data_IF_070885854127
#
_entry.id   IF_070885854127
#
_cell.length_a   1.000
_cell.length_b   1.000
_cell.length_c   1.000
_cell.angle_alpha   90.00
_cell.angle_beta   90.00
_cell.angle_gamma   90.00
#
_symmetry.space_group_name_H-M   'P 1'
#
loop_
_entity.id
_entity.type
_entity.pdbx_description
1 polymer ?
#
# COMPACT_ATOMS: atom_id res chain seq x y z
N UNK A 1 0.36 24.95 19.76
CA UNK A 1 1.60 25.76 20.19
C UNK A 1 1.57 27.25 20.07
N UNK A 2 2.24 27.86 20.52
CA UNK A 2 2.28 29.50 21.10
C UNK A 2 2.74 29.82 19.63
N UNK A 3 2.12 30.92 19.01
CA UNK A 3 2.13 31.36 18.02
C UNK A 3 3.94 31.96 17.94
N UNK A 4 4.03 32.78 18.58
CA UNK A 4 5.35 33.19 18.84
C UNK A 4 6.62 32.01 18.72
N UNK A 5 6.35 30.92 19.05
CA UNK A 5 7.01 29.78 19.20
C UNK A 5 7.39 29.07 17.94
N UNK A 6 6.68 29.21 17.23
CA UNK A 6 6.67 28.68 15.43
C UNK A 6 7.57 29.97 14.67
N UNK A 7 7.12 31.10 14.88
CA UNK A 7 7.77 32.24 14.40
C UNK A 7 9.20 32.57 14.38
N UNK A 8 9.66 32.05 15.81
CA UNK A 8 10.92 31.81 16.59
C UNK A 8 11.49 30.91 15.63
N UNK A 9 10.85 29.62 15.87
CA UNK A 9 11.35 28.21 14.62
C UNK A 9 11.65 28.72 13.35
N UNK A 10 11.14 29.52 12.92
CA UNK A 10 11.00 29.79 11.30
C UNK A 10 11.67 30.79 10.64
N UNK A 11 12.03 31.71 12.03
CA UNK A 11 12.73 32.35 11.19
C UNK A 11 14.24 32.15 11.70
N UNK A 12 14.96 31.17 12.34
CA UNK A 12 15.81 30.18 12.46
C UNK A 12 15.96 29.36 11.67
N UNK A 13 15.35 28.84 10.41
CA UNK A 13 15.40 28.35 9.43
C UNK A 13 16.49 28.16 8.39
N UNK A 14 16.79 29.67 8.20
CA UNK A 14 17.77 30.60 7.63
C UNK A 14 19.36 30.79 8.21
N UNK A 15 19.29 30.09 9.77
CA UNK A 15 20.73 30.18 10.37
C UNK A 15 21.80 28.86 9.45
N UNK A 16 23.11 29.97 9.01
CA UNK A 16 24.14 29.20 8.23
C UNK A 16 24.44 28.11 8.93
N UNK A 17 24.28 28.30 10.53
CA UNK A 17 25.04 26.86 11.24
C UNK A 17 24.30 25.64 11.47
N UNK A 18 24.95 24.86 10.76
CA UNK A 18 24.47 23.08 10.38
C UNK A 18 23.43 22.82 11.72
N UNK A 19 24.21 22.87 13.02
CA UNK A 19 23.35 22.24 14.22
C UNK A 19 22.13 22.71 14.59
N UNK A 20 22.46 24.59 14.27
CA UNK A 20 20.84 24.76 14.71
C UNK A 20 19.62 24.61 13.62
N UNK A 21 20.01 24.75 12.36
CA UNK A 21 18.98 24.20 11.20
C UNK A 21 18.58 22.48 11.60
N UNK A 22 19.62 21.63 11.90
CA UNK A 22 18.96 20.03 12.16
C UNK A 22 18.26 20.45 13.43
N UNK A 23 18.11 21.20 14.64
CA UNK A 23 17.39 21.46 15.70
C UNK A 23 16.25 21.66 15.79
N UNK A 24 16.34 22.52 14.53
CA UNK A 24 14.75 23.33 14.39
C UNK A 24 14.02 23.12 13.34
N UNK A 25 14.41 22.16 12.58
CA UNK A 25 14.05 21.02 11.40
C UNK A 25 13.64 19.99 12.22
N UNK A 26 14.37 19.34 12.94
CA UNK A 26 13.77 18.05 14.05
C UNK A 26 12.48 18.67 14.92
N UNK A 27 12.53 19.73 15.63
CA UNK A 27 10.99 20.29 16.16
C UNK A 27 10.05 20.64 15.59
N UNK A 28 10.65 21.05 14.22
CA UNK A 28 8.86 21.59 13.53
C UNK A 28 8.37 20.20 12.62
N UNK A 29 9.42 19.33 12.43
CA UNK A 29 9.23 17.98 12.02
C UNK A 29 7.94 16.99 12.63
N UNK A 30 8.11 17.40 14.18
CA UNK A 30 7.55 16.64 15.27
C UNK A 30 6.28 17.37 15.44
N UNK A 31 5.79 18.51 14.80
CA UNK A 31 4.58 19.33 14.75
C UNK A 31 3.14 18.08 14.11
N UNK A 32 2.08 18.43 14.52
CA UNK A 32 0.91 17.92 13.99
C UNK A 32 1.12 18.55 12.31
N UNK A 33 -0.21 17.82 11.22
CA UNK A 33 -0.01 18.24 10.02
C UNK A 33 -1.28 19.71 10.08
N UNK A 34 -1.58 19.59 10.99
CA UNK A 34 -2.34 21.05 11.36
C UNK A 34 -1.16 22.79 11.06
N UNK A 35 -0.07 22.46 11.47
CA UNK A 35 0.70 23.69 10.86
C UNK A 35 0.66 23.64 9.47
N UNK A 36 0.61 22.61 8.87
CA UNK A 36 1.42 22.60 7.43
C UNK A 36 0.92 24.16 6.61
N UNK A 37 -0.85 24.36 6.76
CA UNK A 37 -0.93 25.61 5.84
C UNK A 37 -0.43 26.67 6.46
N UNK A 38 0.36 27.08 7.49
CA UNK A 38 0.79 27.89 7.99
C UNK A 38 2.67 28.34 7.69
N UNK A 39 3.13 26.73 7.12
CA UNK A 39 4.13 26.43 6.87
C UNK A 39 4.49 27.36 5.54
N UNK A 40 3.41 26.81 4.67
CA UNK A 40 2.73 27.07 3.19
C UNK A 40 3.00 28.31 3.00
N UNK A 41 2.16 29.30 4.11
CA UNK A 41 1.96 30.60 3.80
C UNK A 41 3.43 31.05 4.07
N UNK A 42 4.43 30.78 5.11
CA UNK A 42 5.43 31.26 5.05
C UNK A 42 6.62 30.66 4.04
N UNK A 43 6.08 29.71 3.29
CA UNK A 43 6.88 29.38 1.87
C UNK A 43 6.52 30.41 0.83
N UNK A 44 5.30 30.93 1.04
CA UNK A 44 4.51 31.87 -0.33
C UNK A 44 5.96 33.23 0.13
N UNK A 45 5.81 33.66 1.61
CA UNK A 45 6.77 34.79 1.80
C UNK A 45 8.15 34.91 1.58
N UNK A 46 8.74 33.06 1.60
CA UNK A 46 9.80 33.55 1.87
C UNK A 46 10.78 34.23 0.38
N UNK A 47 11.62 34.86 0.74
CA UNK A 47 12.15 35.72 -0.01
C UNK A 47 13.65 34.88 -0.42
N UNK A 48 14.46 33.79 -0.03
CA UNK A 48 14.81 32.79 -0.62
C UNK A 48 14.95 31.92 -1.21
N UNK A 49 15.65 31.31 -2.27
CA UNK A 49 14.88 29.97 -2.52
C UNK A 49 15.72 29.08 -1.96
N UNK A 50 16.67 29.23 -0.83
CA UNK A 50 17.36 28.21 0.30
C UNK A 50 16.39 28.20 1.08
N UNK A 51 15.75 28.63 1.46
CA UNK A 51 14.56 29.19 2.58
C UNK A 51 14.06 28.08 2.34
N UNK A 52 12.91 28.81 1.09
CA UNK A 52 11.83 27.75 -0.04
C UNK A 52 12.01 26.37 0.28
N UNK A 53 13.67 25.63 0.13
CA UNK A 53 13.85 24.07 -0.42
C UNK A 53 13.87 23.99 1.40
N UNK A 54 14.19 24.98 2.60
CA UNK A 54 14.46 24.27 3.36
C UNK A 54 13.01 24.12 4.06
N UNK A 55 11.77 25.10 3.74
CA UNK A 55 10.81 24.45 4.51
C UNK A 55 9.90 23.83 3.24
N UNK A 56 9.90 23.28 2.45
CA UNK A 56 9.78 22.21 1.56
C UNK A 56 10.11 20.80 2.14
N UNK A 57 11.61 20.51 2.74
CA UNK A 57 11.63 19.66 3.12
C UNK A 57 11.02 19.68 4.60
N UNK A 58 10.78 20.16 5.43
CA UNK A 58 10.30 20.23 7.19
C UNK A 58 8.75 19.80 6.88
N UNK A 59 7.84 20.59 5.60
CA UNK A 59 6.68 20.01 5.24
C UNK A 59 6.47 18.47 4.96
N UNK A 60 7.70 18.17 4.01
CA UNK A 60 7.52 17.07 3.57
C UNK A 60 7.49 15.84 4.82
N UNK A 61 8.50 16.45 5.52
CA UNK A 61 8.74 15.48 6.62
C UNK A 61 7.51 15.30 7.74
N UNK A 62 6.64 16.52 8.09
CA UNK A 62 5.85 16.46 8.82
C UNK A 62 4.89 15.26 8.26
N UNK A 63 4.38 15.49 6.63
CA UNK A 63 3.69 14.69 6.12
C UNK A 63 4.12 13.47 6.31
N UNK A 64 4.87 12.68 5.94
CA UNK A 64 5.76 11.52 5.85
C UNK A 64 5.43 11.05 7.69
N UNK A 65 6.21 12.16 8.56
CA UNK A 65 5.73 11.33 10.09
C UNK A 65 4.61 11.03 10.78
N UNK A 66 3.31 11.75 9.69
CA UNK A 66 2.17 11.73 9.99
C UNK A 66 1.66 10.29 9.73
N UNK A 67 1.74 10.11 8.15
CA UNK A 67 1.58 8.76 7.50
C UNK A 67 2.07 7.59 8.16
N UNK A 68 3.12 8.18 8.48
CA UNK A 68 4.33 6.70 9.07
C UNK A 68 3.22 6.28 10.48
N UNK A 69 2.78 7.27 11.19
CA UNK A 69 2.42 7.07 12.33
C UNK A 69 0.86 6.53 12.18
N UNK A 70 0.03 7.11 10.92
CA UNK A 70 -1.26 5.97 10.89
C UNK A 70 -0.98 4.73 10.27
N UNK A 71 0.13 4.62 9.23
CA UNK A 71 0.65 2.95 8.57
C UNK A 71 0.85 2.31 10.07
N UNK A 72 1.57 2.61 10.88
CA UNK A 72 1.82 2.06 12.28
C UNK A 72 0.91 1.76 12.99
N UNK A 73 -0.10 2.49 13.24
CA UNK A 73 -1.46 2.19 14.28
C UNK A 73 -2.31 1.27 13.40
N UNK A 74 -2.45 2.16 11.61
CA UNK A 74 -3.41 0.83 10.90
C UNK A 74 -3.19 -0.58 10.92
N UNK A 75 -1.60 -1.05 10.97
CA UNK A 75 -0.89 -2.60 11.78
C UNK A 75 -1.08 -3.25 12.55
N UNK A 76 -1.48 -2.14 13.62
CA UNK A 76 -1.62 -2.76 15.09
C UNK A 76 -3.18 -3.12 15.25
N UNK A 77 -4.26 -2.84 14.50
CA UNK A 77 -5.46 -3.35 14.51
C UNK A 77 -5.82 -4.90 13.78
N UNK A 78 -6.71 -5.38 14.51
CA UNK A 78 -7.44 -6.61 14.07
C UNK A 78 -7.67 -6.63 12.92
N UNK A 79 -8.70 -5.42 12.30
CA UNK A 79 -9.12 -5.79 11.24
C UNK A 79 -8.61 -4.70 9.92
N UNK A 80 -7.84 -5.16 9.93
CA UNK A 80 -6.86 -4.31 8.58
C UNK A 80 -7.54 -4.07 7.89
N UNK A 81 -7.99 -3.32 6.59
CA UNK A 81 -8.45 -2.87 5.54
C UNK A 81 -7.16 -2.60 4.87
N UNK A 82 -7.03 -3.45 3.27
CA UNK A 82 -5.88 -3.86 2.44
C UNK A 82 -5.95 -2.14 1.57
N UNK A 83 -7.23 -1.86 1.29
CA UNK A 83 -7.25 -0.49 0.78
C UNK A 83 -5.92 0.77 1.56
N UNK A 84 -7.05 1.06 2.83
CA UNK A 84 -6.31 1.50 3.64
C UNK A 84 -4.99 1.78 3.90
N UNK A 85 -4.39 0.47 3.95
CA UNK A 85 -2.93 -0.08 4.31
C UNK A 85 -2.07 0.58 2.93
N UNK A 86 -3.08 0.30 1.22
CA UNK A 86 -2.52 0.52 0.37
C UNK A 86 -2.44 2.47 -0.09
N UNK A 87 -3.44 3.00 0.47
CA UNK A 87 -3.50 4.08 0.62
C UNK A 87 -2.22 5.45 1.28
N UNK A 88 -2.21 4.82 2.35
CA UNK A 88 -1.30 5.30 3.58
C UNK A 88 0.03 5.13 2.73
N UNK A 89 0.58 3.63 1.82
CA UNK A 89 1.52 4.07 1.28
C UNK A 89 1.88 4.81 -0.31
N UNK A 90 0.86 5.03 -0.40
CA UNK A 90 0.89 6.40 -1.94
C UNK A 90 0.84 7.33 -1.20
N UNK A 91 0.30 7.95 -0.04
CA UNK A 91 0.27 8.69 0.80
C UNK A 91 1.74 9.10 1.04
N UNK A 92 2.59 8.38 1.17
CA UNK A 92 3.99 8.56 1.91
C UNK A 92 5.04 9.41 0.99
N UNK A 93 4.60 9.37 -0.13
CA UNK A 93 5.21 10.26 -1.50
C UNK A 93 4.10 11.09 -2.85
N UNK A 94 2.62 10.93 -2.15
CA UNK A 94 2.37 11.57 -3.16
C UNK A 94 1.08 12.43 -1.31
N UNK A 95 1.30 13.03 -0.73
CA UNK A 95 0.93 13.59 0.44
C UNK A 95 -1.04 13.59 -0.10
N UNK A 96 -1.15 15.10 -1.31
CA UNK A 96 -2.13 15.42 -1.41
C UNK A 96 -3.25 14.18 -2.30
N UNK A 97 -3.00 12.78 -2.23
CA UNK A 97 -3.74 11.84 -2.94
C UNK A 97 -5.20 11.69 -2.31
N UNK A 98 -6.01 12.08 -3.40
CA UNK A 98 -7.44 11.81 -3.01
C UNK A 98 -7.89 10.94 -3.01
N UNK A 99 -8.47 10.58 -1.75
CA UNK A 99 -9.09 8.74 -1.81
C UNK A 99 -10.44 8.56 -2.04
N UNK A 100 -11.38 9.98 -2.01
CA UNK A 100 -12.90 9.73 -2.65
C UNK A 100 -12.97 9.14 -3.98
N UNK A 101 -12.22 8.79 -4.85
CA UNK A 101 -12.56 8.50 -6.55
C UNK A 101 -12.01 6.66 -5.50
N UNK A 102 -11.02 6.71 -5.48
CA UNK A 102 -10.37 4.92 -4.57
C UNK A 102 -11.95 4.25 -4.17
N UNK A 103 -12.14 5.07 -3.35
CA UNK A 103 -13.53 4.45 -2.44
C UNK A 103 -14.74 4.15 -3.30
N UNK A 104 -14.79 5.30 -4.26
CA UNK A 104 -16.23 4.98 -5.17
C UNK A 104 -15.86 3.71 -6.14
N UNK A 105 -14.32 3.57 -6.52
CA UNK A 105 -14.56 2.54 -7.61
C UNK A 105 -14.41 1.18 -6.88
N UNK A 106 -13.73 1.13 -5.82
CA UNK A 106 -14.11 0.10 -4.88
C UNK A 106 -14.84 -0.34 -4.89
N UNK A 107 -16.28 0.57 -3.95
CA UNK A 107 -17.83 0.41 -3.61
C UNK A 107 -18.39 0.01 -4.91
N UNK A 108 -17.97 0.60 -5.93
CA UNK A 108 -18.31 0.20 -7.31
C UNK A 108 -18.62 -1.64 -7.70
N UNK A 109 -17.26 -1.72 -7.52
CA UNK A 109 -16.87 -3.50 -8.14
C UNK A 109 -17.62 -4.18 -7.07
N UNK A 110 -17.82 -3.77 -5.93
CA UNK A 110 -18.26 -4.55 -4.20
C UNK A 110 -19.52 -4.45 -4.80
N UNK A 111 -20.54 -3.99 -4.80
CA UNK A 111 -22.15 -3.45 -4.87
C UNK A 111 -22.23 -4.58 -6.60
N UNK A 112 -21.51 -4.50 -6.93
CA UNK A 112 -21.92 -5.16 -8.46
C UNK A 112 -21.40 -6.82 -8.67
N UNK A 113 -20.26 -7.23 -7.55
CA UNK A 113 -20.44 -8.68 -7.53
C UNK A 113 -21.34 -9.07 -6.54
N UNK A 114 -21.66 -7.93 -5.34
CA UNK A 114 -22.85 -8.33 -4.04
C UNK A 114 -24.38 -8.71 -4.71
N UNK A 115 -24.05 -8.14 -5.60
CA UNK A 115 -25.76 -8.94 -6.56
C UNK A 115 -26.01 -10.28 -7.09
N UNK A 116 -24.69 -10.71 -7.44
CA UNK A 116 -24.30 -12.12 -7.85
C UNK A 116 -24.10 -12.80 -7.10
N UNK A 117 -23.70 -12.61 -5.63
CA UNK A 117 -23.14 -13.63 -4.78
C UNK A 117 -24.49 -13.68 -3.78
N UNK A 118 -24.40 -15.13 -3.12
CA UNK A 118 -25.22 -15.25 -2.27
C UNK A 118 -24.74 -16.51 -1.30
N UNK A 119 -25.32 -16.54 0.04
CA UNK A 119 -24.67 -17.54 0.71
C UNK A 119 -24.92 -19.03 0.51
N UNK A 120 -25.65 -19.96 -0.56
CA UNK A 120 -25.55 -20.83 -1.41
C UNK A 120 -24.26 -21.33 -1.81
N UNK A 121 -23.75 -20.31 -2.77
CA UNK A 121 -22.54 -20.90 -3.22
C UNK A 121 -21.49 -21.48 -2.54
N UNK A 122 -20.42 -21.97 -2.95
CA UNK A 122 -20.13 -22.91 -2.60
C UNK A 122 -18.66 -21.44 -2.75
N UNK A 123 -17.37 -21.92 -1.76
CA UNK A 123 -16.46 -21.14 -2.09
C UNK A 123 -15.57 -20.74 -3.62
N UNK A 124 -15.69 -21.63 -4.35
CA UNK A 124 -15.07 -21.60 -5.63
C UNK A 124 -16.24 -20.98 -6.80
N UNK A 125 -17.57 -21.02 -6.19
CA UNK A 125 -18.51 -20.62 -7.34
C UNK A 125 -18.54 -18.70 -7.04
N UNK A 126 -18.02 -18.41 -5.38
CA UNK A 126 -18.27 -16.94 -5.00
C UNK A 126 -16.60 -16.13 -5.30
N UNK A 127 -15.59 -16.96 -5.62
CA UNK A 127 -14.29 -17.04 -6.40
C UNK A 127 -14.59 -16.95 -7.70
N UNK A 128 -15.14 -17.78 -8.58
CA UNK A 128 -15.71 -17.73 -9.86
C UNK A 128 -16.30 -16.41 -10.57
N UNK A 129 -17.00 -15.81 -9.47
CA UNK A 129 -18.17 -14.89 -9.98
C UNK A 129 -16.63 -13.51 -9.30
N UNK A 130 -16.50 -13.44 -8.13
CA UNK A 130 -15.16 -12.29 -8.06
C UNK A 130 -14.07 -12.43 -9.42
N UNK A 131 -13.91 -13.33 -9.56
CA UNK A 131 -12.81 -13.33 -10.96
C UNK A 131 -13.32 -12.50 -12.36
N UNK A 132 -14.56 -13.65 -12.48
CA UNK A 132 -15.01 -12.50 -13.52
C UNK A 132 -15.52 -11.16 -13.81
N UNK A 133 -15.88 -10.62 -12.54
CA UNK A 133 -15.90 -9.23 -12.62
C UNK A 133 -14.89 -8.53 -12.49
N UNK A 134 -13.97 -9.25 -11.42
CA UNK A 134 -12.47 -8.24 -11.46
C UNK A 134 -11.73 -8.24 -12.60
N UNK A 135 -11.74 -9.22 -13.48
CA UNK A 135 -10.23 -9.57 -14.70
C UNK A 135 -11.42 -9.63 -15.85
N UNK A 136 -12.77 -9.59 -16.28
CA UNK A 136 -13.62 -9.78 -17.44
C UNK A 136 -14.09 -8.30 -17.61
N UNK A 137 -15.11 -8.34 -16.39
CA UNK A 137 -16.06 -6.85 -16.70
C UNK A 137 -14.86 -5.40 -16.32
N UNK A 138 -14.50 -5.38 -15.46
CA UNK A 138 -14.08 -4.42 -15.10
C UNK A 138 -12.27 -3.89 -15.48
N UNK A 139 -11.91 -5.53 -16.07
CA UNK A 139 -10.67 -6.03 -17.04
C UNK A 139 -9.39 -5.19 -16.10
N UNK A 140 -9.04 -5.29 -14.92
CA UNK A 140 -8.11 -5.00 -13.99
C UNK A 140 -6.72 -6.30 -14.86
N UNK A 141 -5.70 -5.81 -15.09
CA UNK A 141 -4.89 -6.67 -15.12
C UNK A 141 -3.07 -6.43 -14.43
N UNK A 142 -2.46 -7.15 -14.20
CA UNK A 142 -0.76 -7.46 -13.83
C UNK A 142 0.17 -6.76 -15.08
N UNK A 143 0.81 -5.70 -14.68
CA UNK A 143 2.03 -5.05 -15.80
C UNK A 143 2.98 -6.56 -15.79
N UNK A 144 3.75 -6.59 -16.42
CA UNK A 144 5.04 -7.24 -16.62
C UNK A 144 6.28 -6.58 -15.64
N UNK A 145 6.77 -7.18 -14.78
CA UNK A 145 7.99 -6.53 -13.67
C UNK A 145 9.04 -6.35 -15.09
N UNK A 146 9.31 -6.92 -16.11
CA UNK A 146 10.36 -6.33 -16.90
C UNK A 146 10.48 -4.59 -17.74
N UNK A 147 8.96 -3.95 -17.39
CA UNK A 147 8.83 -2.75 -17.75
C UNK A 147 8.76 -1.82 -16.60
N UNK A 148 9.44 -1.63 -14.93
CA UNK A 148 8.82 -1.12 -14.07
C UNK A 148 8.75 0.48 -14.27
N UNK A 149 7.43 0.85 -13.42
CA UNK A 149 7.66 2.34 -13.71
C UNK A 149 6.67 3.01 -12.14
N UNK A 150 7.35 3.71 -11.78
CA UNK A 150 7.24 4.88 -10.15
C UNK A 150 5.39 4.93 -10.15
N UNK A 151 4.69 4.58 -10.92
CA UNK A 151 3.50 4.44 -10.37
C UNK A 151 2.68 3.06 -10.70
N UNK A 152 3.68 2.24 -11.09
CA UNK A 152 2.64 1.06 -11.05
C UNK A 152 2.07 0.20 -9.46
N UNK A 153 2.59 0.93 -8.77
CA UNK A 153 2.22 0.53 -7.11
C UNK A 153 1.36 1.76 -6.47
N UNK A 154 0.54 2.96 -7.16
CA UNK A 154 -0.22 3.91 -6.84
C UNK A 154 -1.68 3.26 -6.74
N UNK A 155 -2.24 3.01 -5.89
CA UNK A 155 -3.54 2.28 -6.65
C UNK A 155 -4.80 3.21 -6.74
N UNK A 156 -4.20 4.86 -6.76
CA UNK A 156 -5.02 5.69 -7.66
C UNK A 156 -5.23 5.27 -9.24
N UNK A 157 -3.94 5.53 -9.46
CA UNK A 157 -3.37 5.39 -11.20
C UNK A 157 -3.90 3.98 -11.18
N UNK A 158 -3.87 3.14 -10.54
CA UNK A 158 -4.12 1.59 -10.94
C UNK A 158 -5.37 1.66 -11.26
N UNK A 159 -6.19 2.02 -10.60
CA UNK A 159 -7.82 1.99 -10.55
C UNK A 159 -8.29 2.66 -11.55
N UNK A 160 -7.54 3.44 -12.32
CA UNK A 160 -7.91 4.71 -13.27
C UNK A 160 -7.54 3.59 -14.56
N UNK A 161 -6.31 3.40 -14.53
CA UNK A 161 -5.85 2.30 -15.68
C UNK A 161 -6.02 0.92 -15.91
N UNK A 162 -6.81 0.80 -14.72
CA UNK A 162 -6.92 -0.73 -14.80
C UNK A 162 -5.80 -1.71 -14.85
N UNK A 163 -4.79 -1.45 -14.80
CA UNK A 163 -3.52 -2.01 -14.97
C UNK A 163 -2.31 -1.63 -13.76
N UNK A 164 -1.69 -2.86 -13.38
CA UNK A 164 -0.45 -2.56 -12.19
C UNK A 164 0.11 -3.49 -11.77
N UNK A 165 1.20 -3.27 -10.61
CA UNK A 165 2.34 -4.28 -10.77
C UNK A 165 1.58 -5.20 -9.91
N UNK A 166 1.86 -6.68 -10.15
CA UNK A 166 1.39 -7.43 -9.48
C UNK A 166 1.11 -7.63 -7.72
N UNK A 167 1.70 -6.97 -6.78
CA UNK A 167 1.21 -6.86 -5.81
C UNK A 167 0.01 -5.88 -5.33
N UNK A 168 -0.17 -5.03 -5.81
CA UNK A 168 -1.26 -4.08 -6.20
C UNK A 168 -2.32 -4.32 -6.27
N UNK A 169 -2.44 -5.37 -7.72
CA UNK A 169 -3.55 -6.20 -7.86
C UNK A 169 -3.83 -6.82 -7.19
N UNK A 170 -3.10 -8.08 -6.51
CA UNK A 170 -3.47 -9.12 -5.61
C UNK A 170 -4.01 -8.32 -4.50
N UNK A 171 -3.25 -6.93 -3.81
CA UNK A 171 -4.23 -6.54 -2.99
C UNK A 171 -5.79 -5.79 -3.05
N UNK A 172 -5.73 -5.13 -4.43
CA UNK A 172 -7.23 -4.40 -4.60
C UNK A 172 -8.52 -6.33 -4.70
N UNK A 173 -7.74 -7.02 -5.45
CA UNK A 173 -8.38 -8.70 -5.47
C UNK A 173 -9.08 -9.03 -3.79
N UNK A 174 -7.71 -8.70 -3.39
CA UNK A 174 -8.32 -9.67 -1.99
C UNK A 174 -8.85 -8.65 -0.75
N UNK A 175 -8.64 -7.50 -1.54
CA UNK A 175 -9.49 -6.22 -0.46
C UNK A 175 -11.47 -6.37 -0.92
N UNK A 176 -11.45 -6.16 -1.91
CA UNK A 176 -12.98 -7.04 -2.63
C UNK A 176 -12.98 -8.16 -1.75
N UNK A 177 -12.64 -8.62 -2.19
CA UNK A 177 -12.71 -10.42 -1.82
C UNK A 177 -13.36 -10.23 -0.06
N UNK A 178 -12.77 -9.56 0.64
CA UNK A 178 -12.53 -9.62 2.47
C UNK A 178 -14.08 -9.09 2.34
N UNK A 179 -14.13 -7.60 1.80
CA UNK A 179 -15.20 -6.36 1.97
C UNK A 179 -16.41 -7.50 1.56
N UNK A 180 -16.58 -8.01 0.63
CA UNK A 180 -17.67 -9.33 0.54
C UNK A 180 -17.50 -10.07 1.58
N UNK A 181 -16.96 -10.94 2.56
CA UNK A 181 -17.09 -11.58 3.53
C UNK A 181 -16.36 -13.05 2.90
N UNK A 182 -15.59 -12.58 2.22
CA UNK A 182 -14.81 -13.63 1.26
C UNK A 182 -13.22 -13.91 2.10
N UNK A 183 -13.36 -15.40 2.36
CA UNK A 183 -12.28 -15.46 3.15
C UNK A 183 -10.73 -15.08 2.20
N UNK A 184 -10.33 -14.41 1.35
CA UNK A 184 -9.10 -14.16 0.67
C UNK A 184 -7.88 -13.50 1.55
N UNK A 185 -7.23 -13.92 1.32
CA UNK A 185 -5.64 -14.04 2.24
C UNK A 185 -4.77 -14.11 1.07
N UNK A 186 -3.22 -13.36 0.93
CA UNK A 186 -2.03 -13.51 0.77
C UNK A 186 -1.23 -14.55 1.00
N UNK A 187 -0.26 -15.41 0.39
CA UNK A 187 0.77 -16.46 1.00
C UNK A 187 2.03 -15.82 0.45
N UNK A 188 3.18 -15.66 1.75
CA UNK A 188 4.21 -15.74 1.99
C UNK A 188 5.67 -16.50 1.09
N UNK A 189 4.93 -16.53 -0.37
CA UNK A 189 6.00 -17.15 -1.27
C UNK A 189 7.00 -15.69 -2.21
N UNK A 190 8.19 -15.95 -1.94
CA UNK A 190 8.77 -15.35 -2.61
C UNK A 190 9.06 -15.39 -3.94
N UNK A 191 8.98 -13.79 -4.74
CA UNK A 191 9.25 -13.86 -6.14
C UNK A 191 7.94 -14.57 -7.09
N UNK A 192 6.64 -14.36 -5.96
CA UNK A 192 5.67 -14.76 -6.38
C UNK A 192 4.06 -14.43 -5.58
N UNK A 193 3.97 -13.34 -6.42
CA UNK A 193 2.51 -12.99 -5.70
C UNK A 193 1.00 -13.91 -5.65
N UNK A 194 0.89 -14.58 -4.66
CA UNK A 194 -0.12 -15.63 -5.34
C UNK A 194 -1.26 -15.35 -3.64
N UNK A 195 -2.58 -15.57 -3.85
CA UNK A 195 -3.73 -15.83 -2.93
C UNK A 195 -4.22 -16.77 -2.46
N UNK A 196 -4.93 -17.33 -1.23
CA UNK A 196 -5.23 -18.50 -0.81
C UNK A 196 -6.80 -18.02 -0.23
N UNK A 197 -7.64 -19.22 -0.35
CA UNK A 197 -8.98 -18.96 0.31
C UNK A 197 -8.65 -19.63 1.89
N UNK A 198 -9.34 -18.94 2.88
CA UNK A 198 -9.44 -19.72 3.84
C UNK A 198 -10.92 -20.14 4.60
N UNK A 199 -10.90 -21.65 4.75
CA UNK A 199 -12.30 -21.94 5.45
C UNK A 199 -12.03 -21.69 6.84
N UNK A 200 -13.48 -20.70 6.61
CA UNK A 200 -13.75 -20.13 7.97
C UNK A 200 -14.51 -20.93 9.07
N UNK A 201 -15.24 -22.10 8.57
CA UNK A 201 -16.52 -22.55 9.07
C UNK A 201 -15.82 -23.52 9.85
N UNK A 202 -14.46 -24.14 9.49
CA UNK A 202 -13.81 -25.23 10.04
C UNK A 202 -13.36 -25.26 11.29
N UNK A 203 -13.12 -24.30 11.73
CA UNK A 203 -12.03 -23.31 13.08
C UNK A 203 -10.74 -24.03 12.87
N UNK A 204 -10.35 -24.24 11.50
CA UNK A 204 -8.95 -24.43 11.26
C UNK A 204 -7.98 -24.07 10.03
N UNK A 205 -8.56 -22.78 9.80
CA UNK A 205 -7.95 -21.80 8.91
C UNK A 205 -7.03 -22.60 7.87
N UNK A 206 -7.88 -23.25 7.56
CA UNK A 206 -7.08 -24.39 6.86
C UNK A 206 -7.60 -23.58 5.37
N UNK A 207 -6.29 -24.19 3.97
CA UNK A 207 -6.19 -23.36 2.77
C UNK A 207 -7.18 -24.16 1.95
N UNK A 208 -8.36 -23.54 1.38
CA UNK A 208 -9.04 -24.92 0.49
C UNK A 208 -8.56 -24.96 -0.56
N UNK A 209 -8.15 -23.81 -1.14
CA UNK A 209 -7.27 -23.33 -2.72
C UNK A 209 -6.58 -22.47 -2.45
N UNK A 210 -5.59 -22.15 -3.43
CA UNK A 210 -4.80 -20.50 -3.40
C UNK A 210 -5.78 -19.89 -5.08
N UNK A 211 -4.90 -19.11 -5.38
CA UNK A 211 -6.00 -17.97 -6.25
C UNK A 211 -4.30 -17.39 -6.72
N UNK A 212 -4.13 -17.25 -8.28
CA UNK A 212 -3.36 -16.41 -8.87
C UNK A 212 -3.66 -15.54 -9.85
N UNK A 213 -3.49 -14.15 -8.98
CA UNK A 213 -4.50 -13.16 -9.57
C UNK A 213 -3.77 -12.34 -11.04
N UNK A 214 -2.92 -12.64 -11.44
CA UNK A 214 -1.96 -12.51 -12.51
C UNK A 214 -1.89 -13.18 -13.58
N UNK A 215 -2.91 -14.61 -13.43
CA UNK A 215 -3.33 -15.50 -14.48
C UNK A 215 -4.99 -15.74 -13.91
N UNK A 216 -5.58 -14.06 -14.38
CA UNK A 216 -6.84 -14.14 -14.23
C UNK A 216 -7.47 -15.03 -13.29
N UNK A 217 -7.17 -15.00 -11.85
CA UNK A 217 -7.72 -15.63 -10.58
C UNK A 217 -7.91 -17.12 -10.99
N UNK A 218 -6.89 -17.60 -11.68
CA UNK A 218 -6.73 -19.23 -11.87
C UNK A 218 -6.43 -19.87 -10.24
N UNK A 219 -7.57 -20.97 -10.44
CA UNK A 219 -7.53 -21.60 -8.87
C UNK A 219 -6.32 -22.81 -9.17
N UNK A 220 -5.76 -23.19 -8.13
CA UNK A 220 -5.26 -24.71 -8.09
C UNK A 220 -5.10 -25.19 -6.67
N UNK A 221 -5.03 -26.42 -6.59
CA UNK A 221 -4.09 -26.75 -5.64
C UNK A 221 -3.16 -27.20 -4.71
N UNK A 222 -2.54 -27.82 -3.59
CA UNK A 222 -1.73 -27.40 -2.47
C UNK A 222 -0.88 -28.32 -3.90
N UNK A 223 -0.88 -29.33 -4.25
CA UNK A 223 -0.13 -30.03 -5.33
C UNK A 223 0.58 -28.94 -6.42
N UNK A 224 -0.33 -28.27 -6.83
CA UNK A 224 0.18 -27.41 -7.94
C UNK A 224 0.93 -26.08 -7.24
N UNK A 225 0.82 -25.79 -6.21
CA UNK A 225 1.73 -24.71 -5.35
C UNK A 225 2.62 -25.44 -5.13
N UNK A 226 2.99 -27.04 -4.90
CA UNK A 226 4.72 -27.76 -4.72
C UNK A 226 5.05 -27.76 -5.81
N UNK A 227 4.27 -28.26 -7.07
CA UNK A 227 5.22 -27.73 -8.33
C UNK A 227 5.91 -26.88 -8.32
N UNK A 228 4.95 -25.31 -8.49
CA UNK A 228 5.51 -23.83 -8.48
C UNK A 228 6.75 -23.68 -7.57
N UNK A 229 6.62 -24.02 -6.37
CA UNK A 229 7.86 -23.76 -5.80
C UNK A 229 9.32 -24.93 -5.76
N UNK A 230 9.05 -25.81 -6.72
CA UNK A 230 9.92 -26.76 -6.79
C UNK A 230 10.45 -26.14 -8.19
N UNK A 231 9.85 -25.92 -9.36
CA UNK A 231 9.96 -25.28 -10.69
C UNK A 231 11.02 -23.83 -10.26
N UNK A 232 10.99 -22.79 -9.42
CA UNK A 232 11.38 -21.80 -9.01
C UNK A 232 12.94 -21.98 -7.98
N UNK A 233 12.77 -23.39 -7.46
CA UNK A 233 14.04 -23.98 -6.72
C UNK A 233 14.33 -23.09 -5.64
N UNK A 234 12.79 -23.05 -5.24
CA UNK A 234 12.61 -22.06 -3.46
C UNK A 234 12.24 -23.40 -2.86
N UNK A 235 13.23 -23.44 -1.76
CA UNK A 235 13.25 -24.20 -0.44
C UNK A 235 12.16 -24.70 -0.25
N UNK A 236 11.16 -25.23 0.14
CA UNK A 236 10.33 -25.83 0.59
C UNK A 236 9.69 -25.33 1.96
N UNK A 237 8.81 -24.55 2.70
CA UNK A 237 8.68 -24.17 3.79
C UNK A 237 7.57 -24.38 4.74
N UNK A 238 7.28 -24.47 5.14
CA UNK A 238 5.70 -24.93 6.18
C UNK A 238 4.53 -23.12 6.37
N UNK A 239 5.77 -22.11 6.17
CA UNK A 239 4.91 -20.43 5.68
C UNK A 239 4.58 -20.30 4.46
N UNK A 240 4.81 -21.21 3.37
CA UNK A 240 4.07 -20.65 2.29
C UNK A 240 2.46 -21.58 1.86
N UNK A 241 2.38 -22.80 2.92
CA UNK A 241 1.33 -22.64 3.30
C UNK A 241 -0.33 -22.21 4.30
N UNK A 242 0.47 -21.45 4.27
CA UNK A 242 -0.20 -20.38 5.41
C UNK A 242 -0.88 -19.30 4.69
N UNK A 243 -1.99 -18.65 4.81
CA UNK A 243 -2.54 -16.87 5.04
C UNK A 243 -1.70 -15.90 5.55
N UNK A 244 -0.79 -15.19 4.59
CA UNK A 244 -0.27 -14.16 5.52
C UNK A 244 -1.22 -13.27 5.55
N UNK A 245 -1.26 -12.19 6.45
CA UNK A 245 -1.98 -10.90 7.02
C UNK A 245 -1.45 -10.07 6.12
N UNK A 246 -2.89 -9.46 6.69
CA UNK A 246 -2.57 -7.87 5.62
C UNK A 246 -1.68 -6.87 5.46
N UNK A 247 -1.07 -6.41 6.65
CA UNK A 247 0.25 -6.45 7.04
C UNK A 247 1.56 -6.80 6.21
N UNK A 248 1.81 -7.83 5.92
CA UNK A 248 2.40 -8.92 5.24
C UNK A 248 1.85 -8.38 3.65
N UNK A 249 1.02 -8.10 3.05
CA UNK A 249 0.89 -8.01 1.61
C UNK A 249 1.25 -5.74 1.94
N UNK A 250 1.17 -5.13 2.56
CA UNK A 250 1.64 -3.76 2.35
C UNK A 250 3.29 -3.54 2.42
N UNK A 251 3.57 -4.79 3.43
CA UNK A 251 5.41 -4.73 3.60
C UNK A 251 5.85 -5.41 1.98
N UNK A 252 4.79 -5.76 1.76
CA UNK A 252 5.21 -6.68 -0.29
C UNK A 252 5.27 -5.31 -0.80
N UNK A 253 3.90 -4.43 -0.80
CA UNK A 253 3.94 -3.19 -1.78
C UNK A 253 4.99 -2.49 -1.71
N UNK A 254 5.57 -1.59 -0.13
CA UNK A 254 6.58 -0.78 0.44
C UNK A 254 7.90 -1.73 -0.34
N UNK A 255 7.84 -3.08 -0.19
CA UNK A 255 9.24 -3.78 -0.77
C UNK A 255 9.32 -3.36 -2.38
N UNK A 256 8.12 -3.67 -3.37
CA UNK A 256 7.80 -3.61 -4.82
C UNK A 256 8.56 -1.90 -4.80
N UNK A 257 7.92 -0.98 -4.40
CA UNK A 257 8.41 0.39 -4.63
C UNK A 257 9.71 0.75 -3.96
N UNK A 258 9.88 0.15 -3.00
CA UNK A 258 12.02 0.22 -3.07
C UNK A 258 12.50 -0.41 -3.99
N UNK A 259 12.17 -1.13 -4.48
CA UNK A 259 12.44 -2.34 -5.48
C UNK A 259 12.51 -1.15 -7.29
N UNK A 260 11.32 -0.91 -7.34
CA UNK A 260 10.92 -0.38 -8.44
C UNK A 260 11.67 1.25 -8.54
N UNK A 261 12.13 2.04 -7.22
CA UNK A 261 12.39 3.65 -7.71
C UNK A 261 14.07 3.41 -7.57
N UNK A 262 14.60 2.37 -6.95
CA UNK A 262 15.97 1.53 -7.33
C UNK A 262 16.54 1.38 -8.69
N UNK A 263 15.83 0.98 -9.44
CA UNK A 263 15.91 0.31 -10.46
C UNK A 263 15.97 1.78 -11.73
N UNK A 264 14.89 2.28 -11.34
CA UNK A 264 14.72 3.73 -11.49
C UNK A 264 15.66 4.68 -11.29
N UNK A 265 16.47 4.47 -10.88
CA UNK A 265 17.20 5.60 -9.92
C UNK A 265 16.70 6.78 -9.20
N UNK A 266 15.49 6.50 -8.99
CA UNK A 266 14.30 7.55 -7.89
C UNK A 266 14.79 7.62 -6.66
N UNK A 267 15.68 8.22 -6.12
CA UNK A 267 16.66 8.09 -4.99
C UNK A 267 15.82 8.66 -3.96
N UNK A 268 15.05 9.76 -4.03
CA UNK A 268 14.05 10.63 -3.23
C UNK A 268 13.50 10.24 -1.98
N UNK A 269 12.25 8.75 -2.09
CA UNK A 269 11.83 8.41 -1.05
C UNK A 269 11.64 7.04 -0.73
N UNK A 270 13.17 6.24 -1.29
CA UNK A 270 13.73 5.22 -0.59
C UNK A 270 13.96 5.40 0.80
N UNK A 271 14.43 6.33 1.27
CA UNK A 271 14.40 5.93 3.08
C UNK A 271 13.39 6.21 3.45
N UNK A 272 12.39 7.04 2.92
CA UNK A 272 11.26 6.52 3.62
C UNK A 272 10.45 5.46 3.46
N UNK A 273 10.38 4.69 2.32
CA UNK A 273 9.97 3.69 1.77
C UNK A 273 10.85 2.56 2.97
N UNK A 274 11.68 2.59 3.54
CA UNK A 274 12.66 1.66 4.13
C UNK A 274 11.88 2.29 5.56
N UNK A 275 11.57 3.21 6.42
CA UNK A 275 11.32 3.35 7.47
C UNK A 275 9.47 2.86 7.61
N UNK A 276 8.86 2.78 6.43
CA UNK A 276 7.25 2.36 6.24
C UNK A 276 7.77 1.11 6.66
N UNK A 277 8.67 0.57 5.88
CA UNK A 277 8.75 -1.08 5.92
C UNK A 277 8.76 -1.78 7.27
N UNK A 278 9.78 -0.71 8.07
CA UNK A 278 10.30 -1.32 9.22
C UNK A 278 9.43 -0.86 10.56
N UNK A 279 7.99 -0.12 9.96
CA UNK A 279 6.97 0.30 10.97
C UNK A 279 5.54 -0.19 10.42
N UNK A 280 5.66 -0.95 9.87
CA UNK A 280 4.38 -2.45 9.68
C UNK A 280 5.40 -3.56 10.30
#
# INVERSE_FOLDING_TARGET
MNETKLTALLSLLDDPTPEIYQRVEKELSDLPVSIIPQLEDFWLDAKSPLLQEKLEQVINKIQFNHVRRELTTWGKTDAQNLIDGAILVNKSYNPNLITEPIRKVIDKIKKDVQLEINDQLTALEKIKILNHFFFNIYNYQAISPNQPVNWDGDIGTVLSQKQGNYVIISIIYAAIAQELDIPVYGINLPDSVLLCHVDKEKNKNEILFYINPIDRGKVFGKAELEYVINSKKIENRAKYYRAATNSSMIKRLVKHNINVYKKLKLNTYIPNFKDLYKSI
#
